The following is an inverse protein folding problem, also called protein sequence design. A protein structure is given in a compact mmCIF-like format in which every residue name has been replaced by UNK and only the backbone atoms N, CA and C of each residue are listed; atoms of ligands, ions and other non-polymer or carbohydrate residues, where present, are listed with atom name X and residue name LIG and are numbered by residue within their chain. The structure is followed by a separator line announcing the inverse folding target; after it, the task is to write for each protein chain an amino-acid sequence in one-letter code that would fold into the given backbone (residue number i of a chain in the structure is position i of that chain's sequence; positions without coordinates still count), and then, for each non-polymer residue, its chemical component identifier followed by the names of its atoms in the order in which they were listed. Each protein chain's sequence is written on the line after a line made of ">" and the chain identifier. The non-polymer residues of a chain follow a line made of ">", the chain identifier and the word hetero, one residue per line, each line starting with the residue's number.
data_IF_553242672513
#
_entry.id   IF_553242672513
#
_cell.length_a   1.000
_cell.length_b   1.000
_cell.length_c   1.000
_cell.angle_alpha   90.00
_cell.angle_beta   90.00
_cell.angle_gamma   90.00
#
_symmetry.space_group_name_H-M   'P 1'
#
loop_
_entity.id
_entity.type
_entity.pdbx_description
1 polymer ?
#
# COMPACT_ATOMS: atom_id res chain seq x y z
N UNK A 1 36.54 22.90 11.08
CA UNK A 1 36.50 21.80 12.27
C UNK A 1 35.39 22.21 13.17
N UNK A 2 34.13 21.72 13.23
CA UNK A 2 33.12 21.73 14.10
C UNK A 2 32.22 19.95 13.61
N UNK A 3 32.43 18.97 14.18
CA UNK A 3 31.77 17.77 13.94
C UNK A 3 30.39 17.68 14.74
N UNK A 4 29.62 18.42 14.26
CA UNK A 4 28.17 18.35 15.46
C UNK A 4 28.33 16.88 15.37
N UNK A 5 27.79 16.16 16.66
CA UNK A 5 28.11 15.01 17.02
C UNK A 5 26.34 14.75 17.42
N UNK A 6 26.36 13.44 16.55
CA UNK A 6 24.91 12.97 16.36
C UNK A 6 24.72 12.00 17.54
N UNK A 7 23.41 12.52 18.23
CA UNK A 7 23.05 11.27 19.07
C UNK A 7 22.86 10.22 18.78
N UNK A 8 23.02 9.31 19.75
CA UNK A 8 22.98 8.03 19.52
C UNK A 8 21.28 7.49 19.31
N UNK A 9 20.66 7.88 18.34
CA UNK A 9 19.12 7.52 18.27
C UNK A 9 19.13 6.30 18.08
N UNK A 10 18.11 6.26 19.20
CA UNK A 10 17.26 4.61 19.52
C UNK A 10 16.79 4.35 18.01
N UNK A 11 17.46 3.02 18.56
CA UNK A 11 16.94 1.91 17.42
C UNK A 11 15.42 2.14 17.88
N UNK A 12 14.52 1.50 16.71
CA UNK A 12 12.87 1.75 16.97
C UNK A 12 12.72 0.56 17.01
N UNK A 13 11.68 0.13 18.01
CA UNK A 13 11.79 -1.38 18.76
C UNK A 13 10.93 -1.58 17.49
N UNK A 14 10.98 -2.50 16.88
CA UNK A 14 10.37 -3.71 15.75
C UNK A 14 9.04 -3.28 16.02
N UNK A 15 8.13 -2.70 15.63
CA UNK A 15 6.47 -2.79 15.50
C UNK A 15 6.40 -3.68 15.10
N UNK A 16 5.43 -4.45 15.75
CA UNK A 16 5.11 -6.20 15.92
C UNK A 16 3.89 -6.25 15.07
N UNK A 17 3.30 -5.51 15.11
CA UNK A 17 2.02 -5.12 14.12
C UNK A 17 1.93 -6.24 12.76
N UNK A 18 0.85 -5.90 11.96
CA UNK A 18 0.78 -6.23 10.54
C UNK A 18 1.70 -5.43 9.57
N UNK A 19 2.51 -5.99 8.56
CA UNK A 19 3.22 -5.30 7.94
C UNK A 19 2.74 -4.64 6.61
N UNK A 20 2.85 -3.24 6.29
CA UNK A 20 2.31 -2.91 4.85
C UNK A 20 3.24 -2.46 4.11
N UNK A 21 3.23 -3.10 2.77
CA UNK A 21 4.31 -2.83 1.58
C UNK A 21 3.17 -2.45 0.72
N UNK A 22 4.07 -0.85 0.25
CA UNK A 22 3.36 0.10 -0.31
C UNK A 22 4.23 0.49 -1.40
N UNK A 23 3.89 1.81 -1.54
CA UNK A 23 5.21 2.60 -2.97
C UNK A 23 4.12 2.64 -4.07
N UNK A 24 4.89 3.41 -5.26
CA UNK A 24 4.37 3.42 -6.16
C UNK A 24 3.25 1.88 -7.23
N UNK A 25 2.49 1.89 -7.44
CA UNK A 25 2.32 0.61 -8.44
C UNK A 25 2.70 0.36 -9.36
N UNK A 26 3.30 -0.71 -10.23
CA UNK A 26 4.47 -0.90 -10.92
C UNK A 26 5.69 -0.88 -10.10
N UNK A 27 5.91 -1.10 -9.23
CA UNK A 27 6.96 -0.42 -8.66
C UNK A 27 7.66 -2.35 -7.94
N UNK A 28 6.84 -3.16 -8.12
CA UNK A 28 7.45 -4.67 -7.59
C UNK A 28 6.46 -4.88 -6.23
N UNK A 29 5.63 -4.28 -5.78
CA UNK A 29 5.51 -4.51 -4.28
C UNK A 29 4.77 -5.70 -4.48
N UNK A 30 4.32 -6.80 -5.18
CA UNK A 30 3.63 -8.00 -4.87
C UNK A 30 5.21 -8.93 -4.86
N UNK A 31 6.26 -8.43 -5.67
CA UNK A 31 6.83 -9.51 -5.25
C UNK A 31 7.97 -9.11 -3.98
N UNK A 32 7.83 -8.05 -3.94
CA UNK A 32 8.32 -7.61 -2.21
C UNK A 32 7.33 -8.08 -1.07
N UNK A 33 6.29 -8.27 -1.07
CA UNK A 33 5.20 -8.33 -0.34
C UNK A 33 5.10 -10.43 -0.27
N UNK A 34 5.24 -11.08 -1.75
CA UNK A 34 5.55 -12.04 -1.49
C UNK A 34 6.46 -12.92 -1.31
N UNK A 35 7.64 -12.16 -1.14
CA UNK A 35 8.89 -12.68 -0.21
C UNK A 35 9.04 -12.90 1.15
N UNK A 36 8.10 -11.51 1.40
CA UNK A 36 8.32 -11.18 2.67
C UNK A 36 7.32 -12.09 3.64
N UNK A 37 6.23 -12.78 2.77
CA UNK A 37 5.82 -13.78 3.45
C UNK A 37 5.75 -15.52 3.31
N UNK A 38 7.06 -15.11 3.01
CA UNK A 38 7.75 -16.79 2.77
C UNK A 38 8.73 -17.05 4.30
N UNK A 39 8.21 -15.70 5.25
CA UNK A 39 9.09 -16.06 6.87
C UNK A 39 7.84 -17.28 7.72
N UNK A 40 8.11 -17.62 8.12
CA UNK A 40 7.65 -18.00 9.26
C UNK A 40 7.00 -17.78 10.40
N UNK A 41 5.13 -18.45 10.07
CA UNK A 41 4.37 -17.76 10.83
C UNK A 41 3.53 -16.59 9.55
N UNK A 42 3.95 -16.16 8.95
CA UNK A 42 3.32 -14.64 7.82
C UNK A 42 2.32 -15.06 7.16
N UNK A 43 1.50 -14.50 6.92
CA UNK A 43 0.44 -14.48 5.72
C UNK A 43 -0.11 -13.38 4.95
N UNK A 44 -0.32 -13.52 3.71
CA UNK A 44 -0.43 -12.54 2.88
C UNK A 44 -2.02 -12.23 2.45
N UNK A 45 -2.08 -10.80 2.60
CA UNK A 45 -3.07 -10.19 1.86
C UNK A 45 -2.93 -9.33 0.59
N UNK A 46 -3.85 -9.68 -0.02
CA UNK A 46 -3.79 -9.07 -1.79
C UNK A 46 -4.75 -7.69 -2.25
N UNK A 47 -3.97 -5.88 -1.41
CA UNK A 47 -4.72 -5.08 -1.83
C UNK A 47 -6.51 -4.69 -1.25
N UNK A 48 -5.70 -4.55 0.29
CA UNK A 48 -7.15 -4.26 0.60
C UNK A 48 -7.98 -2.89 0.44
N UNK A 49 -7.57 -1.89 -0.26
CA UNK A 49 -8.19 -0.69 -0.55
C UNK A 49 -8.53 -0.35 -2.19
N UNK A 50 -8.07 -1.66 -2.85
CA UNK A 50 -8.51 -1.77 -4.52
C UNK A 50 -10.53 -1.90 -4.19
N UNK A 51 -10.93 -1.33 -5.30
CA UNK A 51 -11.89 -1.46 -5.22
C UNK A 51 -12.79 -2.83 -5.96
N UNK A 52 -11.80 -3.53 -6.29
CA UNK A 52 -12.32 -5.00 -6.58
C UNK A 52 -11.94 -5.96 -5.78
N UNK A 53 -11.84 -5.46 -4.56
CA UNK A 53 -11.36 -6.55 -3.48
C UNK A 53 -12.44 -7.08 -2.97
N UNK A 54 -12.39 -8.46 -2.80
CA UNK A 54 -14.06 -9.46 -2.44
C UNK A 54 -14.14 -8.97 -0.65
N UNK A 55 -15.45 -8.81 -0.67
CA UNK A 55 -16.08 -8.41 0.62
C UNK A 55 -15.65 -9.04 1.82
N UNK A 56 -15.23 -10.40 1.33
CA UNK A 56 -15.00 -11.52 2.67
C UNK A 56 -13.37 -11.29 3.02
N UNK A 57 -12.79 -10.97 2.01
CA UNK A 57 -11.14 -10.47 2.90
C UNK A 57 -11.08 -9.05 3.16
N UNK A 58 -12.01 -8.08 2.77
CA UNK A 58 -12.28 -6.87 3.10
C UNK A 58 -13.43 -6.13 2.86
N UNK A 59 -14.34 -6.05 4.02
CA UNK A 59 -15.67 -5.59 3.86
C UNK A 59 -15.73 -4.22 3.93
N UNK A 60 -14.57 -3.23 4.10
CA UNK A 60 -14.62 -1.50 3.35
C UNK A 60 -14.79 -1.77 2.49
N UNK A 61 -15.38 -0.15 1.96
CA UNK A 61 -15.76 -0.01 0.53
C UNK A 61 -15.39 1.54 1.00
N UNK A 62 -13.97 1.67 -0.24
CA UNK A 62 -13.08 2.76 -0.56
C UNK A 62 -13.87 3.26 -2.21
N UNK A 63 -13.85 4.45 -2.27
CA UNK A 63 -14.94 5.04 -3.66
C UNK A 63 -14.15 4.92 -4.62
N UNK A 64 -12.76 4.97 -4.18
CA UNK A 64 -11.79 5.19 -5.31
C UNK A 64 -10.37 4.49 -5.01
N UNK A 65 -9.69 4.39 -6.11
CA UNK A 65 -8.24 4.42 -6.22
C UNK A 65 -7.42 5.11 -5.47
N UNK A 66 -6.40 4.84 -4.39
CA UNK A 66 -5.75 5.95 -3.68
C UNK A 66 -6.50 7.06 -2.56
N UNK A 67 -7.54 6.01 -2.09
CA UNK A 67 -8.29 7.17 -1.36
C UNK A 67 -7.46 7.20 -0.08
N UNK A 68 -7.52 8.73 0.38
CA UNK A 68 -6.78 9.03 1.62
C UNK A 68 -7.76 9.35 2.83
N UNK A 69 -7.25 8.31 3.92
CA UNK A 69 -7.87 8.33 5.25
C UNK A 69 -7.42 8.91 5.94
N UNK A 70 -7.93 9.48 6.47
CA UNK A 70 -7.98 10.72 8.19
C UNK A 70 -8.46 10.04 9.13
N UNK A 71 -7.82 10.51 10.38
CA UNK A 71 -9.06 9.87 11.52
C UNK A 71 -10.16 10.82 11.49
N UNK A 72 -10.64 11.56 10.80
CA UNK A 72 -11.84 12.47 10.32
C UNK A 72 -12.75 11.55 9.71
N UNK A 73 -11.80 11.26 8.89
CA UNK A 73 -12.90 10.34 7.76
C UNK A 73 -12.26 8.51 7.52
N UNK A 74 -12.08 8.27 8.99
CA UNK A 74 -11.40 6.88 9.38
C UNK A 74 -13.11 6.12 9.73
N UNK A 75 -13.83 6.23 9.82
CA UNK A 75 -14.94 5.96 10.56
C UNK A 75 -15.56 3.87 9.77
N UNK A 76 -15.77 4.46 8.64
CA UNK A 76 -16.43 3.33 7.40
C UNK A 76 -15.14 2.09 7.34
N UNK A 77 -13.92 2.49 7.39
CA UNK A 77 -12.64 1.67 7.56
C UNK A 77 -12.29 0.95 8.38
N UNK A 78 -11.80 1.51 9.77
CA UNK A 78 -11.03 1.02 10.70
C UNK A 78 -11.65 -0.14 11.41
N UNK A 79 -12.66 -0.41 11.35
CA UNK A 79 -13.37 -1.73 11.60
C UNK A 79 -13.02 -2.80 10.72
N UNK A 80 -13.35 -2.87 9.73
CA UNK A 80 -13.55 -3.63 8.71
C UNK A 80 -11.64 -3.85 8.16
N UNK A 81 -10.95 -3.07 7.86
CA UNK A 81 -9.63 -3.07 8.11
C UNK A 81 -9.04 -3.93 9.15
N UNK A 82 -9.56 -3.69 10.38
CA UNK A 82 -8.95 -4.25 11.73
C UNK A 82 -9.38 -5.34 11.91
N UNK A 83 -10.31 -5.64 11.57
CA UNK A 83 -10.70 -7.31 11.19
C UNK A 83 -10.24 -8.30 10.37
N UNK A 84 -9.98 -7.59 8.80
CA UNK A 84 -9.12 -7.96 7.77
C UNK A 84 -7.28 -8.43 8.49
N UNK A 85 -7.00 -7.39 9.30
CA UNK A 85 -5.66 -7.34 9.82
C UNK A 85 -5.38 -8.18 10.76
N UNK A 86 -6.63 -8.49 11.82
CA UNK A 86 -7.24 -10.21 12.63
C UNK A 86 -7.35 -11.29 12.03
N UNK A 87 -7.30 -11.44 10.27
CA UNK A 87 -7.57 -12.55 10.02
C UNK A 87 -9.04 -13.41 10.14
N UNK A 88 -10.19 -12.33 10.30
CA UNK A 88 -11.24 -12.51 10.41
C UNK A 88 -11.83 -11.80 9.26
N UNK A 89 -12.45 -13.05 8.23
CA UNK A 89 -12.96 -13.08 7.09
C UNK A 89 -14.24 -12.50 7.08
N UNK A 90 -15.04 -11.69 6.09
CA UNK A 90 -16.55 -11.54 6.76
C UNK A 90 -17.12 -11.97 5.52
N UNK A 91 -17.43 -13.50 5.90
CA UNK A 91 -18.38 -14.14 4.93
C UNK A 91 -19.77 -12.95 5.10
N UNK A 92 -20.75 -12.42 5.63
CA UNK A 92 -21.52 -11.82 5.92
C UNK A 92 -21.76 -10.81 4.89
N UNK A 93 -21.08 -9.92 4.34
CA UNK A 93 -20.51 -8.95 3.84
C UNK A 93 -20.36 -9.77 2.28
N UNK A 94 -19.67 -11.02 2.00
CA UNK A 94 -19.55 -11.71 0.96
C UNK A 94 -20.58 -12.51 0.00
N UNK A 95 -21.92 -13.10 0.97
CA UNK A 95 -22.77 -13.84 1.47
C UNK A 95 -23.66 -12.75 -0.43
N UNK A 96 -23.76 -11.37 -0.12
CA UNK A 96 -24.54 -10.88 -1.25
C UNK A 96 -24.19 -10.79 -2.22
N UNK A 97 -22.90 -10.87 -2.73
CA UNK A 97 -22.37 -11.18 -3.78
C UNK A 97 -22.14 -12.36 -4.64
N UNK A 98 -22.54 -13.38 -4.09
CA UNK A 98 -21.98 -14.71 -4.72
C UNK A 98 -23.36 -14.38 -5.85
N UNK A 99 -22.57 -15.05 -6.70
CA UNK A 99 -23.43 -15.06 -8.19
C UNK A 99 -23.87 -16.39 -8.66
N UNK A 100 -22.64 -17.37 -8.63
CA UNK A 100 -21.86 -18.57 -8.68
C UNK A 100 -21.28 -19.60 -8.43
N UNK A 101 -21.61 -21.41 -8.38
CA UNK A 101 -20.99 -21.83 -7.89
C UNK A 101 -19.50 -21.46 -7.68
N UNK A 102 -18.27 -21.11 -8.27
CA UNK A 102 -17.33 -20.50 -8.29
C UNK A 102 -17.20 -19.33 -7.26
N UNK A 103 -17.89 -18.86 -7.20
CA UNK A 103 -18.07 -17.63 -5.76
C UNK A 103 -17.90 -18.62 -4.52
N UNK A 104 -18.65 -19.10 -4.56
CA UNK A 104 -19.12 -20.21 -2.90
C UNK A 104 -17.61 -21.02 -3.07
N UNK A 105 -16.95 -21.34 -4.28
CA UNK A 105 -15.88 -22.16 -3.42
C UNK A 105 -14.42 -21.31 -3.71
N UNK A 106 -14.46 -19.85 -3.71
CA UNK A 106 -13.60 -19.23 -3.83
C UNK A 106 -13.75 -18.93 -2.49
N UNK A 107 -14.91 -18.38 -2.05
CA UNK A 107 -15.55 -18.25 -0.44
C UNK A 107 -15.17 -19.36 0.35
N UNK A 108 -15.25 -20.60 0.40
CA UNK A 108 -14.66 -21.26 1.13
C UNK A 108 -13.03 -21.39 1.32
N UNK A 109 -12.13 -21.31 -0.47
CA UNK A 109 -10.53 -20.93 -0.03
C UNK A 109 -10.43 -20.02 0.97
N UNK A 110 -10.56 -18.97 0.08
CA UNK A 110 -10.47 -18.15 1.38
C UNK A 110 -10.51 -17.55 2.33
N UNK A 111 -12.15 -18.10 3.06
CA UNK A 111 -12.35 -18.48 4.51
C UNK A 111 -11.06 -19.33 5.11
N UNK A 112 -11.06 -20.30 4.70
CA UNK A 112 -10.33 -21.22 5.09
C UNK A 112 -8.46 -20.90 5.15
N UNK A 113 -8.22 -20.00 4.07
CA UNK A 113 -6.87 -19.36 4.32
C UNK A 113 -6.78 -18.02 5.29
N UNK A 114 -8.18 -17.46 5.48
CA UNK A 114 -8.24 -16.67 6.92
C UNK A 114 -8.16 -17.58 8.18
N UNK A 115 -9.24 -18.49 8.27
CA UNK A 115 -9.24 -19.35 9.26
C UNK A 115 -7.58 -19.70 9.76
N UNK A 116 -6.71 -20.35 9.07
CA UNK A 116 -5.90 -21.41 8.92
C UNK A 116 -4.90 -20.03 9.34
N UNK A 117 -4.93 -19.02 8.66
CA UNK A 117 -3.49 -17.64 9.29
C UNK A 117 -4.13 -17.24 10.52
N UNK A 118 -5.24 -17.13 11.07
CA UNK A 118 -5.88 -16.91 12.26
C UNK A 118 -5.41 -17.73 13.45
N UNK A 119 -5.75 -19.27 13.40
CA UNK A 119 -5.01 -20.23 13.97
C UNK A 119 -3.65 -20.21 14.53
N UNK A 120 -2.99 -20.33 13.26
CA UNK A 120 -1.67 -20.11 13.46
C UNK A 120 -0.78 -18.51 14.15
N UNK A 121 -2.26 -17.73 14.60
CA UNK A 121 -1.10 -16.63 14.97
C UNK A 121 -0.55 -15.39 14.29
N UNK A 122 -0.92 -15.96 12.49
CA UNK A 122 0.63 -15.15 11.36
C UNK A 122 0.37 -14.09 11.62
N UNK A 123 1.72 -12.96 11.42
CA UNK A 123 1.86 -11.90 11.25
C UNK A 123 1.33 -11.73 9.87
N UNK A 124 0.31 -10.34 9.81
CA UNK A 124 0.09 -10.49 8.28
C UNK A 124 1.29 -9.62 7.40
N UNK A 125 1.15 -9.69 6.26
CA UNK A 125 1.66 -8.48 5.10
C UNK A 125 0.73 -8.20 3.91
N UNK A 126 0.59 -6.73 4.52
CA UNK A 126 -0.84 -6.65 3.51
C UNK A 126 0.20 -5.56 2.40
N UNK A 127 -0.12 -6.15 1.33
CA UNK A 127 0.55 -5.52 0.39
C UNK A 127 -0.53 -4.66 -0.33
N UNK A 128 -0.52 -3.46 -0.85
CA UNK A 128 -1.15 -2.77 -1.22
C UNK A 128 -1.00 -1.32 -1.75
N UNK A 129 -0.13 -1.14 -3.07
CA UNK A 129 0.47 0.10 -3.79
C UNK A 129 -0.40 1.69 -3.91
N UNK A 130 -2.04 1.03 -3.47
CA UNK A 130 -3.38 1.75 -3.15
C UNK A 130 -3.25 2.65 -2.42
N UNK A 131 -2.94 2.02 -1.07
CA UNK A 131 -2.94 2.90 0.07
C UNK A 131 -2.24 3.17 0.05
N UNK A 132 -0.97 3.88 -0.56
CA UNK A 132 0.29 4.79 -0.33
C UNK A 132 -0.21 5.62 -0.09
N UNK A 133 -1.16 7.30 -0.34
CA UNK A 133 -1.67 7.91 0.77
C UNK A 133 -2.22 7.78 2.02
N UNK A 134 -2.54 6.87 1.89
CA UNK A 134 -2.95 6.61 3.13
C UNK A 134 -2.48 5.61 4.51
N UNK A 135 -0.69 5.52 3.88
CA UNK A 135 0.34 5.03 4.79
C UNK A 135 0.38 5.30 6.14
N UNK A 136 0.57 6.67 6.31
CA UNK A 136 0.45 6.90 7.49
C UNK A 136 -1.00 6.50 8.87
N UNK A 137 -1.80 6.91 8.35
CA UNK A 137 -2.62 6.45 9.42
C UNK A 137 -2.94 5.05 9.28
N UNK A 138 -2.63 4.20 8.02
CA UNK A 138 -2.36 2.52 8.90
C UNK A 138 -1.46 2.57 9.31
N UNK A 139 -0.06 2.94 9.28
CA UNK A 139 0.89 3.09 10.48
C UNK A 139 0.36 3.02 11.92
N UNK A 140 -0.03 4.13 11.88
CA UNK A 140 -0.44 5.35 13.27
C UNK A 140 -1.30 4.29 13.89
N UNK A 141 -2.59 4.03 13.23
CA UNK A 141 -4.00 3.05 13.25
C UNK A 141 -3.65 1.62 14.24
N UNK A 142 -2.80 1.07 13.30
CA UNK A 142 -3.22 -0.32 13.53
C UNK A 142 -1.00 -1.09 13.99
N UNK A 143 -0.58 0.08 14.37
CA UNK A 143 0.88 -0.12 14.34
C UNK A 143 1.76 -0.71 13.56
N UNK A 144 1.51 -0.77 12.06
CA UNK A 144 1.96 -1.17 11.45
C UNK A 144 3.15 -0.89 10.71
N UNK A 145 4.49 -1.54 10.54
CA UNK A 145 5.52 -1.30 10.07
C UNK A 145 5.72 -1.43 8.77
N UNK A 146 5.77 0.18 7.73
CA UNK A 146 5.67 -0.37 6.50
C UNK A 146 7.12 -0.15 5.84
N UNK A 147 6.80 -0.81 4.41
CA UNK A 147 7.96 -1.10 3.73
C UNK A 147 7.68 -0.61 2.37
N UNK A 148 7.89 0.71 1.85
CA UNK A 148 7.61 1.62 0.93
C UNK A 148 8.88 1.67 -0.18
N UNK A 149 8.25 0.65 -1.76
CA UNK A 149 9.17 0.62 -2.85
C UNK A 149 8.91 1.66 -3.81
N UNK A 150 10.36 2.03 -4.16
CA UNK A 150 10.36 3.07 -5.09
C UNK A 150 11.17 2.63 -6.29
N UNK A 151 10.64 3.49 -7.35
CA UNK A 151 10.87 2.84 -8.75
C UNK A 151 11.20 3.70 -9.80
N UNK A 152 12.38 3.35 -10.34
CA UNK A 152 13.11 5.12 -11.28
C UNK A 152 11.85 5.20 -12.50
N UNK A 153 11.53 6.38 -12.49
CA UNK A 153 10.92 6.99 -13.41
C UNK A 153 10.57 6.24 -14.59
N UNK A 154 11.85 6.05 -15.67
CA UNK A 154 11.46 5.36 -17.05
C UNK A 154 10.72 3.90 -17.10
N UNK A 155 11.00 3.20 -16.11
CA UNK A 155 10.92 1.79 -15.67
C UNK A 155 9.65 1.98 -15.26
N UNK A 156 9.27 2.77 -13.72
CA UNK A 156 7.47 3.25 -14.33
C UNK A 156 7.04 3.37 -15.07
N UNK A 157 7.06 4.41 -15.84
CA UNK A 157 6.13 4.63 -16.98
C UNK A 157 6.00 3.31 -17.96
N UNK A 158 7.27 3.07 -18.39
CA UNK A 158 7.37 2.02 -19.80
C UNK A 158 6.34 0.93 -19.07
N UNK A 159 6.54 0.27 -17.38
CA UNK A 159 5.66 -0.41 -17.15
C UNK A 159 4.38 -0.44 -17.03
N UNK A 160 3.89 0.99 -17.04
CA UNK A 160 2.38 1.40 -16.75
C UNK A 160 1.57 1.28 -17.99
N UNK A 161 2.86 1.64 -19.63
CA UNK A 161 1.99 1.79 -20.86
C UNK A 161 1.88 0.12 -20.95
N UNK A 162 3.04 -0.31 -20.58
CA UNK A 162 2.75 -2.26 -21.19
C UNK A 162 1.76 -3.04 -20.80
N UNK A 163 1.52 -1.95 -19.54
CA UNK A 163 0.09 -2.88 -18.88
C UNK A 163 -1.68 -2.42 -19.12
N UNK A 164 -1.29 -1.06 -20.05
CA UNK A 164 -2.14 -0.28 -20.63
C UNK A 164 -2.94 0.58 -19.64
N UNK A 165 -2.38 0.90 -18.56
CA UNK A 165 -2.90 1.80 -17.13
C UNK A 165 -3.00 3.18 -17.48
N UNK A 166 -3.15 3.49 -18.92
CA UNK A 166 -2.43 4.83 -19.14
C UNK A 166 -3.77 5.74 -19.24
N UNK A 167 -4.97 5.34 -18.56
CA UNK A 167 -6.46 6.01 -18.49
C UNK A 167 -6.63 5.94 -17.05
N UNK A 168 -5.69 6.59 -16.63
CA UNK A 168 -6.16 6.99 -15.10
C UNK A 168 -6.96 8.58 -14.95
N UNK A 169 -8.14 8.51 -14.14
CA UNK A 169 -8.95 9.68 -14.19
C UNK A 169 -8.59 10.57 -12.90
N UNK A 170 -7.98 11.55 -13.03
CA UNK A 170 -7.23 12.36 -12.13
C UNK A 170 -8.30 13.21 -11.11
N UNK A 171 -9.38 13.32 -11.89
CA UNK A 171 -10.45 13.81 -10.79
C UNK A 171 -10.55 12.97 -9.38
N UNK A 172 -10.47 11.65 -9.36
CA UNK A 172 -10.50 10.88 -8.37
C UNK A 172 -9.40 11.22 -7.22
N UNK A 173 -8.58 12.21 -7.74
CA UNK A 173 -7.28 12.65 -6.83
C UNK A 173 -8.26 14.39 -5.93
N UNK A 174 -8.69 14.93 -7.33
CA UNK A 174 -8.99 15.99 -6.95
C UNK A 174 -10.22 16.51 -6.48
N UNK A 175 -11.45 15.33 -5.71
CA UNK A 175 -12.63 15.41 -4.83
C UNK A 175 -12.36 14.80 -3.76
N UNK A 176 -10.71 14.79 -3.26
CA UNK A 176 -10.44 14.33 -2.20
C UNK A 176 -9.14 15.45 -1.36
N UNK A 177 -10.55 16.48 -1.16
CA UNK A 177 -9.76 17.73 -0.85
C UNK A 177 -8.80 17.72 0.56
N UNK A 178 -8.72 16.80 1.29
CA UNK A 178 -7.69 17.20 2.21
C UNK A 178 -6.19 16.54 1.68
N UNK A 179 -6.33 15.54 0.59
CA UNK A 179 -4.91 15.03 0.12
C UNK A 179 -4.84 15.74 -0.63
N UNK A 180 -5.54 16.38 -1.16
CA UNK A 180 -5.31 17.64 -2.58
C UNK A 180 -4.51 19.27 -1.15
N UNK A 181 -4.85 19.14 0.02
CA UNK A 181 -4.43 19.94 0.59
C UNK A 181 -2.98 20.12 1.48
N UNK A 182 -3.19 18.29 1.95
CA UNK A 182 -1.81 18.17 3.26
C UNK A 182 -0.70 17.33 2.09
N UNK A 183 -1.25 17.10 1.33
CA UNK A 183 -0.02 15.71 0.30
C UNK A 183 0.24 16.62 -0.81
N UNK A 184 -0.46 17.19 -1.78
CA UNK A 184 -0.86 17.64 -3.35
C UNK A 184 -0.69 18.36 -3.70
N UNK A 185 -0.71 19.72 -2.98
CA UNK A 185 -0.98 20.92 -2.87
C UNK A 185 -0.10 21.72 -4.05
N UNK A 186 1.06 21.04 -3.97
CA UNK A 186 1.96 22.02 -5.16
C UNK A 186 1.71 21.06 -7.11
N UNK A 187 0.64 20.51 -6.92
CA UNK A 187 0.65 19.79 -8.03
C UNK A 187 -0.89 20.28 -8.24
N UNK A 188 -1.56 20.79 -7.32
CA UNK A 188 -3.45 20.82 -7.95
C UNK A 188 -3.49 21.54 -9.43
N UNK A 189 -2.94 22.53 -9.86
CA UNK A 189 -3.16 23.22 -10.79
C UNK A 189 -2.62 21.74 -12.09
N UNK A 190 -2.05 20.45 -11.84
CA UNK A 190 -1.49 20.15 -13.03
C UNK A 190 -2.67 18.65 -13.22
N UNK A 191 -2.68 18.47 -12.05
CA UNK A 191 -3.97 16.98 -11.22
C UNK A 191 -5.14 17.97 -12.00
N UNK A 192 -5.81 19.28 -12.14
CA UNK A 192 -6.59 19.78 -12.29
C UNK A 192 -6.51 19.71 -14.31
N UNK A 193 -5.89 20.39 -14.09
CA UNK A 193 -5.33 20.13 -16.11
C UNK A 193 -5.11 18.43 -16.43
N UNK A 194 -4.78 17.84 -16.06
CA UNK A 194 -4.99 16.74 -16.70
C UNK A 194 -6.21 15.86 -16.03
N UNK A 195 -7.26 16.26 -14.86
CA UNK A 195 -8.23 16.11 -15.09
C UNK A 195 -9.41 16.14 -15.91
N UNK A 196 -9.71 17.60 -16.78
CA UNK A 196 -10.10 18.43 -17.86
C UNK A 196 -9.84 17.75 -18.51
N UNK A 197 -8.19 17.40 -19.15
CA UNK A 197 -7.89 16.49 -20.66
C UNK A 197 -7.33 15.55 -20.05
N UNK A 198 -7.42 14.70 -20.85
CA UNK A 198 -6.52 13.21 -20.09
C UNK A 198 -5.47 13.94 -20.99
N UNK A 199 -4.13 13.99 -20.43
CA UNK A 199 -3.22 13.50 -21.02
C UNK A 199 -2.72 12.69 -21.76
N UNK A 200 -1.29 12.74 -22.50
CA UNK A 200 -1.06 11.26 -23.54
C UNK A 200 -0.30 10.32 -22.28
N UNK A 201 -0.28 8.67 -22.82
CA UNK A 201 0.14 7.53 -21.78
C UNK A 201 1.28 8.12 -20.81
N UNK A 202 2.48 8.36 -21.77
CA UNK A 202 3.76 9.16 -21.32
C UNK A 202 3.62 10.11 -19.90
N UNK A 203 2.88 11.30 -20.71
CA UNK A 203 2.41 12.42 -19.33
C UNK A 203 1.44 11.73 -18.52
N UNK A 204 0.53 10.72 -18.46
CA UNK A 204 0.15 10.12 -17.66
C UNK A 204 1.05 9.64 -16.20
N UNK A 205 1.97 8.83 -17.23
CA UNK A 205 2.83 7.97 -16.48
C UNK A 205 3.93 8.92 -15.63
N UNK A 206 4.24 10.16 -15.74
CA UNK A 206 5.05 11.11 -15.18
C UNK A 206 4.73 12.11 -14.47
N UNK A 207 3.22 12.56 -14.64
CA UNK A 207 2.53 12.89 -13.45
C UNK A 207 1.89 12.23 -12.59
N UNK A 208 1.50 11.04 -12.33
CA UNK A 208 1.67 9.90 -11.34
C UNK A 208 2.74 9.40 -10.70
N UNK A 209 4.06 9.17 -11.34
CA UNK A 209 5.17 9.00 -10.60
C UNK A 209 5.56 10.04 -9.99
N UNK A 210 5.49 11.46 -10.54
CA UNK A 210 6.10 12.64 -9.68
C UNK A 210 4.87 12.88 -8.35
N UNK A 211 3.75 12.61 -8.69
CA UNK A 211 2.77 12.79 -7.21
C UNK A 211 3.21 11.47 -6.11
N UNK A 212 3.22 10.18 -6.64
CA UNK A 212 3.70 9.57 -6.02
C UNK A 212 4.81 9.50 -5.01
N UNK A 213 6.09 10.01 -5.92
CA UNK A 213 7.16 10.05 -5.27
C UNK A 213 7.46 11.43 -4.39
N UNK A 214 6.73 12.33 -4.75
CA UNK A 214 6.28 13.58 -3.92
C UNK A 214 5.88 13.45 -2.38
N UNK A 215 4.80 12.35 -2.44
CA UNK A 215 4.39 12.07 -1.19
C UNK A 215 5.53 10.88 -0.68
N UNK A 216 6.32 9.70 -1.41
CA UNK A 216 7.15 9.19 -0.62
C UNK A 216 8.31 9.87 -0.28
N UNK A 217 8.53 11.19 -1.06
CA UNK A 217 9.57 12.10 -0.13
C UNK A 217 9.10 12.38 0.92
N UNK A 218 7.74 12.82 1.04
CA UNK A 218 7.17 13.74 2.25
C UNK A 218 7.72 12.21 3.33
N UNK A 219 6.76 11.22 3.47
CA UNK A 219 7.30 10.38 4.13
C UNK A 219 8.07 9.93 4.48
N UNK A 220 9.38 10.08 3.66
CA UNK A 220 10.54 9.60 4.07
C UNK A 220 11.08 10.22 5.31
N UNK A 221 10.47 11.66 4.74
CA UNK A 221 11.40 13.07 5.94
C UNK A 221 10.89 12.55 7.07
N UNK A 222 9.38 12.56 7.00
CA UNK A 222 8.72 12.83 8.24
C UNK A 222 8.03 11.17 9.47
N UNK A 223 9.20 9.70 8.27
CA UNK A 223 8.98 8.63 9.31
C UNK A 223 10.52 8.41 8.74
N UNK A 224 11.65 8.92 9.32
CA UNK A 224 13.12 7.90 9.19
C UNK A 224 13.16 6.44 9.08
N UNK A 225 12.11 6.10 10.14
CA UNK A 225 12.38 4.90 10.57
C UNK A 225 11.59 3.95 9.68
N UNK A 226 11.13 4.25 8.91
CA UNK A 226 10.14 3.40 8.08
C UNK A 226 11.02 2.50 6.93
N UNK A 227 10.57 1.88 6.48
CA UNK A 227 12.04 1.01 5.36
C UNK A 227 11.72 1.32 3.94
N UNK A 228 12.53 2.19 3.23
CA UNK A 228 12.51 2.44 1.74
C UNK A 228 13.38 2.19 1.28
N UNK A 229 12.80 1.33 0.07
CA UNK A 229 13.87 0.79 -0.95
C UNK A 229 13.49 0.88 -2.23
N UNK A 230 14.78 0.77 -3.45
CA UNK A 230 14.57 0.53 -4.45
C UNK A 230 14.45 -0.72 -5.20
N UNK A 231 13.70 -0.48 -5.76
CA UNK A 231 13.25 -2.02 -6.62
C UNK A 231 14.38 -2.37 -7.37
N UNK A 232 15.60 -1.51 -8.13
CA UNK A 232 16.74 -1.71 -8.85
C UNK A 232 17.45 -2.38 -7.87
N UNK A 233 17.46 -1.87 -6.21
CA UNK A 233 18.82 -2.73 -5.96
C UNK A 233 18.27 -3.62 -4.93
N UNK A 234 16.71 -3.91 -5.00
CA UNK A 234 16.34 -5.47 -4.36
C UNK A 234 16.99 -6.57 -5.30
N UNK A 235 16.23 -5.71 -6.82
CA UNK A 235 17.08 -6.90 -7.90
C UNK A 235 18.42 -7.36 -8.25
N UNK A 236 18.91 -6.22 -7.98
CA UNK A 236 20.72 -6.20 -7.98
C UNK A 236 21.50 -7.30 -6.83
N UNK A 237 20.83 -7.23 -5.63
CA UNK A 237 21.53 -8.70 -4.69
C UNK A 237 19.75 -8.45 -3.84
N UNK A 238 18.99 -9.53 -3.99
CA UNK A 238 18.22 -9.91 -3.34
C UNK A 238 18.41 -10.53 -2.03
N UNK A 239 19.09 -11.54 -2.10
CA UNK A 239 19.60 -12.41 -0.90
C UNK A 239 19.91 -11.20 0.23
N UNK A 240 21.15 -10.64 0.21
CA UNK A 240 21.48 -9.04 0.86
C UNK A 240 20.13 -8.31 1.59
N UNK A 241 19.60 -7.52 0.30
CA UNK A 241 18.69 -6.59 0.84
C UNK A 241 17.26 -6.73 1.34
N UNK A 242 16.58 -8.74 1.07
CA UNK A 242 15.99 -9.03 1.43
C UNK A 242 16.28 -9.10 3.30
N UNK A 243 17.43 -9.62 3.54
CA UNK A 243 18.53 -10.20 4.88
C UNK A 243 18.15 -8.79 5.38
N UNK A 244 18.38 -7.42 5.00
CA UNK A 244 18.37 -6.38 6.12
C UNK A 244 16.91 -5.68 6.25
N UNK A 245 16.09 -6.11 4.69
CA UNK A 245 14.52 -5.61 5.43
C UNK A 245 13.94 -6.66 6.45
N UNK A 246 14.02 -8.26 6.27
CA UNK A 246 13.54 -9.14 7.76
C UNK A 246 14.94 -8.54 8.67
N UNK A 247 15.80 -7.76 8.73
CA UNK A 247 16.33 -7.76 10.10
C UNK A 247 15.42 -6.06 10.56
N UNK A 248 15.25 -5.83 9.51
CA UNK A 248 14.47 -4.53 10.21
C UNK A 248 12.95 -4.23 10.75
N UNK A 249 12.22 -5.83 10.38
CA UNK A 249 11.22 -5.73 10.59
C UNK A 249 10.82 -6.71 11.86
N UNK A 250 11.99 -7.64 12.33
CA UNK A 250 12.17 -8.35 13.68
C UNK A 250 11.51 -9.58 12.85
#
# INVERSE_FOLDING_TARGET
>A
MLQAKMPPDSVPCPQSGPILVTGSHRSGSTWVGNVLSLAAGSGYVHEPFNVKTRRGICAARFPDDFTYVTRETEGPYVGPLGDTLRWRYAYAAEIPDLRTPRDVARMVRDGAYFKTRQLQGARLVMKDPIALFSAEWLSERFDMPVVTIIRHPAAFVASLIAAGWTRFHFSKLLVQERLMEERLAPYRAEIAAAAAELPDPVEVGILLWRLMHHHIRQLRRDHPEWIFVRHEDLTADPVASFRDVYGRLG
#
